data_IF_271203587556
#
_entry.id   IF_271203587556
#
_cell.length_a   1.000
_cell.length_b   1.000
_cell.length_c   1.000
_cell.angle_alpha   90.00
_cell.angle_beta   90.00
_cell.angle_gamma   90.00
#
_symmetry.space_group_name_H-M   'P 1'
#
loop_
_entity.id
_entity.type
_entity.pdbx_description
1 polymer ?
#
# COMPACT_ATOMS: atom_id res chain seq x y z
N UNK A 1 -30.40 2.05 -2.18
CA UNK A 1 -31.39 3.36 -2.22
C UNK A 1 -32.61 3.63 -2.52
N UNK A 2 -33.39 4.30 -1.52
CA UNK A 2 -34.62 4.73 -1.45
C UNK A 2 -35.01 5.90 -0.99
N UNK A 3 -35.71 6.26 -2.37
CA UNK A 3 -36.58 7.79 -2.48
C UNK A 3 -38.23 7.42 -1.64
N UNK A 4 -38.35 8.13 -0.74
CA UNK A 4 -39.74 8.35 -0.35
C UNK A 4 -39.98 9.51 -0.25
N UNK A 5 -40.92 10.14 -1.10
CA UNK A 5 -41.40 11.47 -1.17
C UNK A 5 -40.01 12.56 -1.05
N UNK A 6 -40.08 12.98 0.03
CA UNK A 6 -39.21 14.37 0.18
C UNK A 6 -38.22 13.43 0.85
N UNK A 7 -37.95 12.59 1.27
CA UNK A 7 -36.81 11.48 2.01
C UNK A 7 -35.93 10.48 1.11
N UNK A 8 -34.75 10.72 1.03
CA UNK A 8 -33.98 9.78 0.03
C UNK A 8 -32.78 9.02 1.44
N UNK A 9 -32.61 8.12 0.85
CA UNK A 9 -31.50 6.90 1.77
C UNK A 9 -30.59 6.58 1.05
N UNK A 10 -29.67 6.25 1.25
CA UNK A 10 -28.60 5.59 0.52
C UNK A 10 -27.77 4.95 1.80
N UNK A 11 -27.37 3.59 1.95
CA UNK A 11 -26.67 3.26 2.37
C UNK A 11 -26.16 2.00 1.55
N UNK A 12 -24.71 1.75 1.67
CA UNK A 12 -23.59 0.96 1.41
C UNK A 12 -23.13 0.30 2.42
N UNK A 13 -23.38 -0.92 2.40
CA UNK A 13 -22.33 -1.88 3.44
C UNK A 13 -21.85 -2.98 2.16
N UNK A 14 -20.26 -3.16 2.65
CA UNK A 14 -19.41 -4.37 2.23
C UNK A 14 -18.54 -4.24 2.68
N UNK A 15 -17.47 -5.47 2.11
CA UNK A 15 -16.49 -6.22 2.51
C UNK A 15 -15.53 -6.46 1.55
N UNK A 16 -14.02 -6.13 1.92
CA UNK A 16 -12.90 -6.28 0.68
C UNK A 16 -11.98 -7.42 1.47
N UNK A 17 -11.93 -8.39 0.47
CA UNK A 17 -10.79 -9.10 0.77
C UNK A 17 -9.61 -9.00 -0.44
N UNK A 18 -8.47 -8.57 -0.15
CA UNK A 18 -7.09 -8.43 -0.95
C UNK A 18 -6.19 -9.34 -0.97
N UNK A 19 -6.01 -10.26 -1.41
CA UNK A 19 -4.60 -11.31 -1.64
C UNK A 19 -3.41 -10.68 -3.09
N UNK A 20 -2.55 -10.35 -1.87
CA UNK A 20 -1.26 -9.75 -3.07
C UNK A 20 -0.04 -10.64 -2.69
N UNK A 21 0.46 -11.78 -3.87
CA UNK A 21 1.74 -12.38 -3.89
C UNK A 21 2.47 -11.48 -4.70
N UNK A 22 3.66 -10.76 -4.24
CA UNK A 22 5.27 -10.22 -4.49
C UNK A 22 6.07 -11.91 -4.45
N UNK A 23 6.80 -11.93 -5.70
CA UNK A 23 7.70 -12.62 -6.21
C UNK A 23 8.58 -12.20 -6.87
N UNK A 24 9.60 -12.09 -6.58
CA UNK A 24 10.60 -11.33 -7.19
C UNK A 24 12.08 -11.80 -7.44
N UNK A 25 12.75 -12.14 -8.65
CA UNK A 25 13.77 -12.65 -8.60
C UNK A 25 14.80 -11.83 -9.25
N UNK A 26 16.13 -11.77 -8.97
CA UNK A 26 17.27 -11.30 -9.19
C UNK A 26 18.22 -11.93 -10.05
N UNK A 27 18.84 -11.95 -11.40
CA UNK A 27 19.11 -12.76 -11.77
C UNK A 27 20.62 -12.66 -11.34
N UNK A 28 21.44 -13.60 -11.68
CA UNK A 28 23.14 -13.31 -11.66
C UNK A 28 23.50 -12.29 -12.75
N UNK A 29 24.83 -11.31 -12.75
CA UNK A 29 25.56 -10.77 -13.26
C UNK A 29 25.91 -11.32 -14.33
N UNK A 30 25.74 -11.78 -15.82
CA UNK A 30 26.59 -12.44 -16.70
C UNK A 30 28.04 -11.48 -16.93
N UNK A 31 29.33 -11.87 -17.54
CA UNK A 31 30.29 -11.28 -18.33
C UNK A 31 30.61 -11.40 -19.80
N UNK A 32 31.05 -11.19 -20.47
CA UNK A 32 31.68 -11.87 -21.96
C UNK A 32 30.77 -12.38 -22.52
N UNK A 33 29.63 -11.62 -22.94
CA UNK A 33 28.77 -11.60 -23.80
C UNK A 33 29.45 -11.43 -25.23
N UNK A 34 29.08 -12.76 -26.36
CA UNK A 34 29.20 -13.01 -27.09
C UNK A 34 28.09 -12.96 -28.60
N UNK A 35 28.14 -12.14 -29.26
CA UNK A 35 26.53 -12.27 -30.15
C UNK A 35 26.41 -13.43 -31.30
N UNK A 36 27.68 -13.11 -31.58
CA UNK A 36 27.69 -14.99 -32.98
C UNK A 36 27.06 -16.53 -32.11
N UNK A 37 27.79 -16.17 -30.74
CA UNK A 37 27.30 -17.41 -30.23
C UNK A 37 26.39 -17.75 -29.19
N UNK A 38 25.70 -16.73 -28.96
CA UNK A 38 24.66 -16.46 -28.15
C UNK A 38 25.00 -16.90 -26.80
N UNK A 39 26.56 -17.06 -26.48
CA UNK A 39 27.03 -17.33 -25.09
C UNK A 39 27.41 -16.07 -24.20
N UNK A 40 27.28 -16.39 -22.44
CA UNK A 40 28.08 -15.74 -21.45
C UNK A 40 28.82 -16.47 -20.90
N UNK A 41 29.94 -15.72 -19.75
CA UNK A 41 30.10 -16.62 -18.83
C UNK A 41 29.48 -15.77 -17.46
N UNK A 42 29.10 -16.84 -16.66
CA UNK A 42 29.30 -16.43 -15.01
C UNK A 42 30.20 -16.27 -14.20
N UNK A 43 30.39 -15.15 -13.18
CA UNK A 43 31.35 -14.86 -12.48
C UNK A 43 31.79 -16.17 -11.68
N UNK A 44 33.30 -16.11 -11.33
CA UNK A 44 33.36 -17.37 -10.80
C UNK A 44 32.86 -17.65 -9.26
N UNK A 45 32.35 -18.24 -9.12
CA UNK A 45 31.30 -19.06 -7.66
C UNK A 45 32.27 -18.43 -6.32
N UNK A 46 31.56 -17.34 -5.67
CA UNK A 46 32.04 -17.70 -4.04
C UNK A 46 33.14 -16.12 -3.92
N UNK A 47 33.53 -15.48 -4.77
CA UNK A 47 34.52 -14.61 -5.15
C UNK A 47 33.90 -12.94 -4.48
N UNK A 48 31.80 -13.16 -4.61
CA UNK A 48 31.51 -11.81 -5.07
C UNK A 48 31.91 -10.69 -5.55
N UNK A 49 33.17 -10.58 -5.95
CA UNK A 49 33.76 -9.34 -7.03
C UNK A 49 34.98 -9.96 -7.68
N UNK A 50 34.77 -9.22 -9.05
CA UNK A 50 35.63 -9.70 -9.97
C UNK A 50 37.03 -8.38 -10.38
N UNK A 51 37.75 -8.76 -10.10
CA UNK A 51 38.92 -8.04 -10.16
C UNK A 51 39.50 -7.70 -11.94
N UNK A 52 39.03 -6.84 -13.19
CA UNK A 52 39.29 -6.75 -13.89
C UNK A 52 40.01 -5.42 -14.49
N UNK A 53 41.00 -5.33 -15.05
CA UNK A 53 42.05 -4.35 -16.10
C UNK A 53 41.28 -3.44 -16.55
N UNK A 54 40.89 -2.68 -16.59
CA UNK A 54 40.61 -0.85 -17.49
C UNK A 54 41.49 -1.01 -18.75
N UNK A 55 41.70 0.11 -19.58
CA UNK A 55 42.21 0.06 -20.70
C UNK A 55 43.44 0.83 -20.59
N UNK A 56 43.39 1.56 -19.03
CA UNK A 56 44.46 2.15 -18.63
C UNK A 56 45.67 1.53 -17.32
N UNK A 57 45.18 0.21 -17.14
CA UNK A 57 45.78 -0.99 -16.61
C UNK A 57 45.39 -0.84 -14.94
N UNK A 58 44.29 -0.06 -14.68
CA UNK A 58 43.84 0.22 -12.94
C UNK A 58 42.81 -1.00 -12.82
N UNK A 59 42.84 -1.60 -11.73
CA UNK A 59 42.16 -2.51 -11.46
C UNK A 59 41.00 -2.14 -11.25
N UNK A 60 39.46 -2.52 -11.69
CA UNK A 60 38.14 -2.44 -11.64
C UNK A 60 38.04 -3.14 -10.72
N UNK A 61 37.20 -3.38 -9.72
CA UNK A 61 36.51 -4.22 -9.26
C UNK A 61 34.78 -4.42 -9.82
N UNK A 62 34.27 -5.27 -10.08
CA UNK A 62 32.85 -5.42 -10.52
C UNK A 62 32.10 -6.67 -9.44
N UNK A 63 31.11 -6.26 -8.75
CA UNK A 63 30.51 -6.76 -7.94
C UNK A 63 29.77 -8.12 -8.35
N UNK A 64 30.01 -9.17 -8.28
CA UNK A 64 29.28 -10.37 -8.40
C UNK A 64 27.44 -9.91 -7.75
N UNK A 65 26.51 -10.00 -8.12
CA UNK A 65 25.01 -9.93 -7.44
C UNK A 65 24.80 -11.43 -7.45
N UNK A 66 24.50 -12.27 -6.29
CA UNK A 66 24.29 -13.38 -6.44
C UNK A 66 22.34 -13.93 -7.12
N UNK A 67 22.02 -15.29 -7.28
CA UNK A 67 20.61 -14.91 -7.32
C UNK A 67 19.85 -14.57 -5.89
N UNK A 68 18.98 -13.44 -5.69
CA UNK A 68 18.13 -13.90 -4.84
C UNK A 68 16.91 -14.02 -5.10
N UNK A 69 16.25 -14.37 -4.52
CA UNK A 69 14.56 -14.83 -4.49
C UNK A 69 13.85 -14.15 -3.43
N UNK A 70 12.87 -13.50 -3.47
CA UNK A 70 11.99 -12.91 -2.31
C UNK A 70 10.77 -13.30 -2.41
N UNK A 71 9.99 -13.50 -1.50
CA UNK A 71 8.63 -14.40 -1.84
C UNK A 71 8.05 -13.08 -0.49
N UNK A 72 6.92 -12.19 -1.28
CA UNK A 72 6.08 -11.69 0.05
C UNK A 72 5.03 -11.88 -0.39
N UNK A 73 3.91 -12.24 0.99
CA UNK A 73 2.80 -12.20 0.96
C UNK A 73 1.92 -11.00 1.63
N UNK A 74 1.23 -10.44 1.56
CA UNK A 74 0.13 -9.57 1.96
C UNK A 74 -1.08 -9.58 1.79
N UNK A 75 -2.02 -9.86 3.17
CA UNK A 75 -3.81 -10.13 2.74
C UNK A 75 -4.17 -9.21 3.93
N UNK A 76 -5.04 -8.58 3.11
CA UNK A 76 -5.87 -7.33 3.32
C UNK A 76 -7.58 -7.71 3.72
N UNK A 77 -8.16 -7.48 4.90
CA UNK A 77 -9.70 -7.32 5.14
C UNK A 77 -9.89 -6.12 5.48
N UNK A 78 -10.82 -5.82 4.82
CA UNK A 78 -11.63 -4.46 5.09
C UNK A 78 -13.38 -4.85 5.63
N UNK A 79 -14.21 -4.04 6.15
CA UNK A 79 -15.05 -3.90 6.42
C UNK A 79 -15.70 -2.43 6.07
N UNK A 80 -16.53 -2.22 5.75
CA UNK A 80 -17.05 -0.59 5.70
C UNK A 80 -18.72 -0.49 5.17
N UNK A 81 -18.88 0.26 5.87
CA UNK A 81 -20.50 1.38 5.97
C UNK A 81 -20.30 2.57 5.36
N UNK A 82 -21.23 3.14 4.90
CA UNK A 82 -21.09 4.28 4.50
C UNK A 82 -22.93 4.58 4.23
N UNK A 83 -23.46 5.39 5.15
CA UNK A 83 -25.15 5.92 5.08
C UNK A 83 -24.97 7.27 4.85
N UNK A 84 -26.11 7.82 4.08
CA UNK A 84 -26.39 9.26 4.03
C UNK A 84 -28.24 9.66 3.36
N UNK A 85 -28.64 10.05 4.08
CA UNK A 85 -30.11 10.44 4.19
C UNK A 85 -30.31 12.00 4.15
N UNK A 86 -31.18 12.18 2.52
CA UNK A 86 -31.29 13.50 2.31
C UNK A 86 -32.94 14.12 2.57
N UNK A 87 -32.77 15.46 3.09
CA UNK A 87 -34.18 16.23 3.74
C UNK A 87 -34.10 16.76 2.04
N UNK A 88 -35.41 16.68 1.57
CA UNK A 88 -36.03 17.98 0.29
C UNK A 88 -35.38 18.31 -0.44
N UNK A 89 -34.24 17.42 -0.91
CA UNK A 89 -32.92 17.58 -1.66
C UNK A 89 -32.00 18.96 -1.09
N UNK A 90 -32.71 19.13 -0.12
CA UNK A 90 -31.44 20.82 0.96
C UNK A 90 -30.67 19.83 2.24
N UNK A 91 -31.12 19.09 2.50
CA UNK A 91 -30.62 18.71 3.65
C UNK A 91 -29.75 17.60 3.88
N UNK A 92 -28.41 16.78 4.19
CA UNK A 92 -27.85 15.63 3.77
C UNK A 92 -27.06 15.84 5.04
N UNK A 93 -27.40 14.20 5.44
CA UNK A 93 -26.48 13.93 6.78
C UNK A 93 -26.09 12.69 6.28
N UNK A 94 -24.28 12.64 6.21
CA UNK A 94 -23.89 11.47 5.67
C UNK A 94 -22.97 10.62 7.29
N UNK A 95 -22.76 9.83 7.23
CA UNK A 95 -22.13 8.72 8.29
C UNK A 95 -20.80 7.74 6.95
N UNK A 96 -19.88 7.42 7.25
CA UNK A 96 -19.34 6.47 7.12
C UNK A 96 -18.44 5.83 8.51
N UNK A 97 -18.33 4.41 8.09
CA UNK A 97 -17.49 3.94 9.10
C UNK A 97 -16.52 2.74 8.19
N UNK A 98 -15.13 2.11 8.22
CA UNK A 98 -14.32 1.16 8.08
C UNK A 98 -13.25 0.98 9.14
N UNK A 99 -13.05 -0.58 8.72
CA UNK A 99 -12.19 -1.23 10.00
C UNK A 99 -11.10 -1.90 8.83
N UNK A 100 -10.05 -2.10 8.90
CA UNK A 100 -9.11 -3.11 7.99
C UNK A 100 -8.30 -3.66 8.65
N UNK A 101 -8.02 -4.62 8.61
CA UNK A 101 -7.15 -5.68 8.96
C UNK A 101 -6.16 -5.54 8.06
N UNK A 102 -4.72 -6.15 8.65
CA UNK A 102 -3.50 -6.99 7.58
C UNK A 102 -3.21 -7.36 8.33
N UNK A 103 -1.61 -8.21 7.96
CA UNK A 103 -1.12 -9.42 8.30
C UNK A 103 0.34 -8.18 8.62
N UNK A 104 0.20 -7.47 7.96
CA UNK A 104 1.02 -6.16 8.28
C UNK A 104 1.12 -5.42 9.44
N UNK A 105 -0.63 -5.34 10.11
CA UNK A 105 -0.48 -3.86 11.39
C UNK A 105 0.30 -4.80 12.38
N UNK A 106 -0.17 -5.28 12.99
CA UNK A 106 0.33 -5.81 14.37
C UNK A 106 -0.41 -7.08 14.69
N UNK A 107 0.08 -7.72 15.61
CA UNK A 107 -0.47 -8.65 16.16
C UNK A 107 -1.62 -8.52 17.50
N UNK A 108 -1.39 -7.12 18.09
CA UNK A 108 -2.30 -6.42 18.80
C UNK A 108 -3.88 -6.05 18.71
N UNK A 109 -5.00 -6.91 18.84
CA UNK A 109 -6.12 -6.78 18.57
C UNK A 109 -6.47 -5.62 18.32
N UNK A 110 -6.18 -4.71 19.31
CA UNK A 110 -6.53 -3.59 19.86
C UNK A 110 -6.21 -1.81 18.22
N UNK A 111 -4.93 -2.11 17.95
CA UNK A 111 -4.62 -1.60 16.81
C UNK A 111 -4.64 -2.48 15.28
N UNK A 112 -5.21 -3.68 15.35
CA UNK A 112 -5.12 -4.15 14.26
C UNK A 112 -6.85 -4.02 13.68
N UNK A 113 -7.65 -3.32 14.38
CA UNK A 113 -9.07 -3.86 13.99
C UNK A 113 -9.60 -1.71 14.45
N UNK A 114 -8.96 -1.50 14.50
CA UNK A 114 -8.97 0.04 14.68
C UNK A 114 -9.99 0.62 13.94
N UNK A 115 -11.28 0.99 14.03
CA UNK A 115 -11.92 2.03 13.63
C UNK A 115 -11.72 3.34 12.60
N UNK A 116 -12.20 3.52 11.21
CA UNK A 116 -11.91 4.74 10.71
C UNK A 116 -13.75 5.33 10.65
N UNK A 117 -13.55 7.16 10.69
CA UNK A 117 -14.88 6.93 10.95
C UNK A 117 -15.24 8.69 10.26
N UNK A 118 -16.63 8.72 9.63
CA UNK A 118 -16.49 10.28 9.15
C UNK A 118 -18.00 9.99 9.50
N UNK A 119 -18.24 11.59 9.96
CA UNK A 119 -19.51 11.94 10.20
C UNK A 119 -19.88 13.49 9.03
N UNK A 120 -20.50 13.72 8.13
CA UNK A 120 -20.38 15.43 7.03
C UNK A 120 -22.46 15.28 7.14
N UNK A 121 -22.22 17.37 6.87
CA UNK A 121 -23.70 17.42 6.75
C UNK A 121 -23.41 18.39 5.69
N UNK A 122 -24.11 18.32 4.49
CA UNK A 122 -24.36 19.35 3.30
C UNK A 122 -25.71 20.12 3.45
N UNK A 123 -25.55 21.47 3.26
CA UNK A 123 -26.78 22.45 2.94
C UNK A 123 -26.65 22.25 1.46
N UNK A 124 -27.90 22.64 0.91
CA UNK A 124 -28.09 23.06 -0.55
C UNK A 124 -28.64 24.15 -0.39
N UNK A 125 -27.95 25.22 -0.48
CA UNK A 125 -28.34 27.03 -0.60
C UNK A 125 -28.91 27.06 -1.58
N UNK A 126 -28.59 26.35 -2.55
CA UNK A 126 -29.47 26.89 -4.34
C UNK A 126 -30.94 26.03 -4.37
N UNK A 127 -31.36 25.39 -3.31
CA UNK A 127 -32.32 24.91 -3.30
C UNK A 127 -33.51 25.55 -2.25
N UNK A 128 -32.86 27.01 -1.43
CA UNK A 128 -33.91 27.38 -0.46
C UNK A 128 -34.31 28.73 -1.43
N UNK A 129 -35.41 28.95 -0.77
CA UNK A 129 -36.72 30.04 -1.43
C UNK A 129 -35.94 31.44 -1.41
N UNK A 130 -34.90 31.75 -0.77
CA UNK A 130 -34.49 33.18 -0.73
C UNK A 130 -33.21 33.24 -1.49
N UNK A 131 -33.00 32.26 -2.47
CA UNK A 131 -31.69 32.10 -3.27
C UNK A 131 -32.70 32.37 -4.53
N UNK A 132 -33.73 31.86 -4.69
CA UNK A 132 -34.37 31.90 -5.94
C UNK A 132 -34.20 33.69 -6.92
N UNK A 133 -34.37 34.48 -6.18
CA UNK A 133 -34.14 35.82 -6.11
C UNK A 133 -32.58 36.37 -6.85
N UNK A 134 -31.70 35.35 -6.57
CA UNK A 134 -30.16 35.85 -7.03
C UNK A 134 -29.99 35.25 -8.19
N UNK A 135 -30.39 35.38 -9.77
CA UNK A 135 -30.46 34.51 -10.86
C UNK A 135 -28.69 34.54 -11.21
N UNK A 136 -27.99 35.13 -10.15
CA UNK A 136 -26.41 34.65 -11.12
C UNK A 136 -26.07 33.51 -10.42
N UNK A 137 -26.98 32.43 -9.16
CA UNK A 137 -25.90 31.70 -8.52
C UNK A 137 -27.04 30.53 -9.14
N UNK A 138 -26.82 29.54 -9.89
CA UNK A 138 -27.10 28.29 -10.39
C UNK A 138 -27.11 27.73 -9.26
N UNK A 139 -26.22 27.36 -8.75
CA UNK A 139 -25.69 26.44 -7.59
C UNK A 139 -25.20 26.72 -6.31
N UNK A 140 -25.29 26.71 -5.32
CA UNK A 140 -24.75 27.08 -3.86
C UNK A 140 -24.64 25.43 -2.72
N UNK A 141 -23.75 24.99 -2.40
CA UNK A 141 -23.87 24.02 -1.90
C UNK A 141 -22.82 24.02 -0.37
N UNK A 142 -23.13 24.43 1.20
CA UNK A 142 -22.40 24.18 1.86
C UNK A 142 -22.36 22.69 2.42
N UNK A 143 -20.59 22.29 3.02
CA UNK A 143 -20.67 20.68 3.32
C UNK A 143 -19.55 20.82 4.58
N UNK A 144 -20.26 20.50 5.50
CA UNK A 144 -18.64 20.39 6.74
C UNK A 144 -18.86 18.85 7.45
N UNK A 145 -17.24 18.30 7.26
CA UNK A 145 -17.11 16.71 7.31
C UNK A 145 -16.22 16.65 8.49
N UNK A 146 -16.50 15.82 9.45
CA UNK A 146 -15.42 15.84 10.33
C UNK A 146 -15.34 14.64 10.67
N UNK A 147 -14.18 14.01 10.87
CA UNK A 147 -13.61 12.28 10.93
C UNK A 147 -12.46 12.14 11.42
N UNK A 148 -11.77 10.51 11.93
CA UNK A 148 -11.03 9.88 12.25
C UNK A 148 -10.62 9.16 10.86
N UNK A 149 -9.48 9.68 10.68
CA UNK A 149 -8.79 8.60 9.49
C UNK A 149 -7.18 8.55 9.94
N UNK A 150 -6.43 7.18 9.29
CA UNK A 150 -5.41 6.55 9.78
C UNK A 150 -4.71 6.40 8.49
N UNK A 151 -3.48 6.32 8.16
CA UNK A 151 -2.70 5.88 7.49
C UNK A 151 -1.68 4.68 7.69
N UNK A 152 -1.52 3.31 7.29
CA UNK A 152 -1.14 2.19 7.46
C UNK A 152 0.57 2.19 6.74
N UNK A 153 1.68 2.82 7.51
CA UNK A 153 3.03 2.72 6.87
C UNK A 153 3.20 1.22 6.56
N UNK A 154 3.70 0.55 5.49
CA UNK A 154 3.77 -1.02 5.14
C UNK A 154 5.35 -0.98 4.93
N UNK A 155 6.07 0.35 4.94
CA UNK A 155 7.55 0.66 4.80
C UNK A 155 8.33 -0.31 5.91
N UNK A 156 7.75 -0.33 7.35
CA UNK A 156 8.39 -0.96 8.26
C UNK A 156 7.33 -2.18 8.88
N UNK A 157 8.49 -3.48 9.43
CA UNK A 157 7.81 -4.67 9.64
C UNK A 157 7.76 -4.37 11.47
N UNK A 158 6.48 -4.49 11.95
CA UNK A 158 6.34 -4.64 13.42
C UNK A 158 7.11 -6.02 13.80
N UNK A 159 7.61 -6.77 13.32
CA UNK A 159 8.12 -8.11 13.52
C UNK A 159 9.76 -8.29 13.52
N UNK A 160 10.31 -8.64 14.56
CA UNK A 160 11.81 -8.53 14.70
C UNK A 160 12.33 -9.09 13.59
N UNK A 161 13.77 -8.31 12.80
CA UNK A 161 14.25 -8.98 11.58
C UNK A 161 15.47 -9.43 12.20
N UNK A 162 15.87 -10.89 12.38
CA UNK A 162 16.34 -11.59 12.86
C UNK A 162 17.78 -11.71 11.61
N UNK A 163 18.99 -11.08 11.59
CA UNK A 163 19.83 -11.42 10.50
C UNK A 163 20.93 -12.22 11.27
N UNK A 164 20.63 -13.45 10.82
CA UNK A 164 21.26 -14.80 11.49
C UNK A 164 22.82 -14.24 10.37
N UNK A 165 23.79 -14.17 11.04
CA UNK A 165 25.31 -13.70 10.60
C UNK A 165 25.66 -15.37 10.63
N UNK A 166 26.38 -15.24 9.29
CA UNK A 166 27.09 -16.62 9.16
C UNK A 166 27.90 -16.73 10.29
N UNK A 167 27.70 -18.17 10.47
CA UNK A 167 28.59 -18.69 11.64
C UNK A 167 29.66 -19.00 11.21
N UNK A 168 31.18 -18.10 11.54
CA UNK A 168 32.40 -18.10 11.40
C UNK A 168 32.33 -19.79 11.98
N UNK A 169 33.04 -21.14 10.68
CA UNK A 169 33.70 -21.97 11.56
C UNK A 169 34.56 -22.28 12.74
N UNK A 170 33.69 -21.86 13.86
CA UNK A 170 34.83 -22.01 15.03
C UNK A 170 35.51 -23.62 15.00
N UNK A 171 35.78 -24.52 13.91
CA UNK A 171 35.97 -25.52 14.38
C UNK A 171 37.44 -25.23 13.56
N UNK A 172 38.71 -24.90 13.76
CA UNK A 172 39.96 -25.01 13.31
C UNK A 172 40.41 -25.88 14.28
N UNK A 173 40.33 -27.43 13.62
CA UNK A 173 40.83 -28.30 14.58
C UNK A 173 42.19 -28.38 13.77
N UNK A 174 43.20 -27.60 14.89
CA UNK A 174 44.72 -27.48 14.57
C UNK A 174 44.97 -29.12 14.65
N UNK A 175 45.84 -30.04 14.19
CA UNK A 175 46.93 -31.14 14.80
C UNK A 175 48.15 -30.60 14.37
#
# INVERSE_FOLDING_TARGET
>A
NRTFRRHDFNVVLGTELRHRRTTSYTSPRVYGYNDETLTSKLFPNGTGKLAIKDLFGNTITVDDYASTFTFNTDRFFSLYGNAAYTFDNKYTISGSVRTDASNFITDDPKYRYAPFWSVGGMWNLGQESFMSDYLFIDWLRLRLTYGYNGNVDTSTSFKPLVSIGSVENVYKHEI
#
